data_IF_227928188176
#
_entry.id   IF_227928188176
#
_cell.length_a   1.000
_cell.length_b   1.000
_cell.length_c   1.000
_cell.angle_alpha   90.00
_cell.angle_beta   90.00
_cell.angle_gamma   90.00
#
_symmetry.space_group_name_H-M   'P 1'
#
loop_
_entity.id
_entity.type
_entity.pdbx_description
1 polymer ?
#
# COMPACT_ATOMS: atom_id res chain seq x y z
N UNK A 1 4.77 8.68 -28.98
CA UNK A 1 3.48 7.84 -28.52
C UNK A 1 3.68 8.07 -27.12
N UNK A 2 2.81 9.03 -26.48
CA UNK A 2 3.16 8.62 -24.93
C UNK A 2 2.17 7.79 -23.76
N UNK A 3 2.92 7.03 -23.32
CA UNK A 3 2.65 5.90 -22.21
C UNK A 3 1.74 6.54 -21.56
N UNK A 4 0.39 7.04 -21.28
CA UNK A 4 -0.12 7.66 -20.01
C UNK A 4 0.15 6.85 -19.04
N UNK A 5 0.39 6.95 -17.86
CA UNK A 5 0.39 6.22 -16.51
C UNK A 5 -1.56 6.24 -16.29
N UNK A 6 -1.90 5.44 -15.73
CA UNK A 6 -3.00 4.69 -15.38
C UNK A 6 -3.27 5.69 -14.24
N UNK A 7 -2.52 5.85 -13.71
CA UNK A 7 -2.31 6.56 -12.13
C UNK A 7 -1.66 8.24 -12.46
N UNK A 8 -2.92 8.83 -11.15
CA UNK A 8 -2.09 10.37 -11.14
C UNK A 8 -0.66 10.09 -9.86
N UNK A 9 0.24 11.45 -10.47
CA UNK A 9 1.44 11.49 -9.46
C UNK A 9 0.99 11.02 -8.15
N UNK A 10 0.12 11.70 -7.47
CA UNK A 10 -0.01 11.81 -6.23
C UNK A 10 -0.50 10.33 -5.61
N UNK A 11 -1.62 9.33 -6.84
CA UNK A 11 -1.89 7.95 -6.43
C UNK A 11 -0.24 7.04 -6.39
N UNK A 12 0.23 7.49 -7.39
CA UNK A 12 1.94 6.69 -7.39
C UNK A 12 2.69 7.00 -6.43
N UNK A 13 2.25 8.22 -6.00
CA UNK A 13 3.35 8.24 -4.56
C UNK A 13 2.71 8.05 -3.25
N UNK A 14 1.48 7.92 -3.10
CA UNK A 14 0.89 7.42 -2.35
C UNK A 14 1.31 5.59 -2.22
N UNK A 15 0.80 4.90 -3.36
CA UNK A 15 1.15 3.23 -3.79
C UNK A 15 2.67 3.43 -3.08
N UNK A 16 3.60 4.18 -3.27
CA UNK A 16 5.03 3.85 -2.82
C UNK A 16 4.99 3.95 -1.10
N UNK A 17 4.47 4.80 -0.86
CA UNK A 17 4.43 4.92 0.70
C UNK A 17 3.92 3.71 1.11
N UNK A 18 2.99 3.41 0.89
CA UNK A 18 2.06 2.22 1.00
C UNK A 18 3.28 1.35 0.83
N UNK A 19 3.58 0.98 0.05
CA UNK A 19 4.14 -0.04 -0.16
C UNK A 19 5.75 -0.25 0.61
N UNK A 20 6.04 0.63 1.12
CA UNK A 20 7.49 0.92 2.22
C UNK A 20 6.75 0.68 3.37
N UNK A 21 5.38 0.66 4.22
CA UNK A 21 4.59 0.95 4.80
C UNK A 21 4.74 -0.41 5.08
N UNK A 22 4.29 -1.06 4.13
CA UNK A 22 3.64 -2.72 3.93
C UNK A 22 4.71 -3.58 4.65
N UNK A 23 5.81 -3.34 3.59
CA UNK A 23 7.33 -4.10 3.51
C UNK A 23 7.62 -3.53 5.60
N UNK A 24 7.93 -2.67 5.55
CA UNK A 24 8.11 -2.43 7.02
C UNK A 24 6.92 -3.25 7.93
N UNK A 25 6.02 -3.26 8.09
CA UNK A 25 5.00 -4.00 8.65
C UNK A 25 5.22 -5.58 8.69
N UNK A 26 5.75 -5.83 7.88
CA UNK A 26 5.73 -7.73 7.05
C UNK A 26 7.07 -8.14 8.01
N UNK A 27 8.20 -7.25 7.86
CA UNK A 27 10.01 -7.31 8.53
C UNK A 27 9.01 -7.04 10.00
N UNK A 28 8.95 -6.28 10.36
CA UNK A 28 8.75 -5.86 12.10
C UNK A 28 7.46 -6.98 12.40
N UNK A 29 6.48 -7.43 11.96
CA UNK A 29 5.87 -8.29 12.71
C UNK A 29 6.25 -9.25 12.25
N UNK A 30 7.37 -10.13 11.65
CA UNK A 30 7.92 -11.53 11.12
C UNK A 30 8.80 -11.45 12.73
N UNK A 31 9.41 -10.30 13.22
CA UNK A 31 10.29 -10.70 14.18
C UNK A 31 9.74 -11.08 15.08
N UNK A 32 10.68 -12.04 15.75
CA UNK A 32 10.40 -12.97 17.05
C UNK A 32 10.47 -12.07 18.30
N UNK A 33 11.02 -10.95 18.20
CA UNK A 33 11.18 -10.40 19.44
C UNK A 33 10.06 -9.05 19.18
N UNK A 34 9.37 -8.79 17.97
CA UNK A 34 9.05 -7.52 17.86
C UNK A 34 7.75 -6.97 19.16
N UNK A 35 7.91 -5.68 18.97
CA UNK A 35 7.09 -5.57 20.57
C UNK A 35 6.13 -4.87 19.87
N UNK A 36 5.27 -4.12 20.87
CA UNK A 36 4.22 -3.21 20.43
C UNK A 36 4.93 -2.19 20.00
N UNK A 37 5.87 -1.61 20.91
CA UNK A 37 6.46 -0.46 20.29
C UNK A 37 6.89 -0.50 18.75
N UNK A 38 7.02 -1.52 17.84
CA UNK A 38 8.14 -1.68 17.15
C UNK A 38 6.86 -1.51 15.82
N UNK A 39 5.61 -1.48 16.23
CA UNK A 39 4.48 -1.52 15.49
C UNK A 39 3.31 0.36 15.17
N UNK A 40 4.42 0.87 16.44
CA UNK A 40 3.64 1.89 16.40
C UNK A 40 3.96 3.09 15.39
N UNK A 41 4.81 3.77 14.55
CA UNK A 41 5.32 3.97 13.45
C UNK A 41 4.16 3.15 12.09
N UNK A 42 4.00 2.24 12.18
CA UNK A 42 3.00 1.34 10.74
C UNK A 42 1.62 1.57 11.59
N UNK A 43 1.27 1.61 12.54
CA UNK A 43 -0.30 2.03 12.69
C UNK A 43 -0.64 3.61 12.34
N UNK A 44 0.58 4.54 12.76
CA UNK A 44 0.63 5.97 12.41
C UNK A 44 0.55 6.20 11.05
N UNK A 45 1.41 5.81 10.22
CA UNK A 45 1.57 5.58 8.96
C UNK A 45 0.35 5.21 8.32
N UNK A 46 -0.08 3.96 8.73
CA UNK A 46 -1.30 3.77 8.38
C UNK A 46 -2.40 4.44 7.99
N UNK A 47 -2.92 5.17 8.90
CA UNK A 47 -3.79 6.20 9.77
C UNK A 47 -3.88 7.13 8.30
N UNK A 48 -2.53 7.56 8.54
CA UNK A 48 -2.46 8.54 6.65
C UNK A 48 -2.45 8.45 5.71
N UNK A 49 -2.03 6.83 5.41
CA UNK A 49 -2.27 6.71 4.38
C UNK A 49 -4.02 6.20 4.07
N UNK A 50 -4.65 5.54 5.10
CA UNK A 50 -5.98 4.82 4.53
C UNK A 50 -6.64 6.29 4.69
N UNK A 51 -6.43 7.48 5.09
CA UNK A 51 -7.05 8.90 5.09
C UNK A 51 -6.59 8.99 3.07
N UNK A 52 -5.58 9.50 3.00
CA UNK A 52 -5.33 9.77 2.09
C UNK A 52 -5.91 8.52 0.79
N UNK A 53 -5.99 7.07 0.96
CA UNK A 53 -7.06 6.11 0.00
C UNK A 53 -8.14 6.64 -0.35
N UNK A 54 -8.34 7.05 0.86
CA UNK A 54 -10.45 7.44 0.92
C UNK A 54 -10.13 8.45 -0.34
N UNK A 55 -9.28 9.19 0.05
CA UNK A 55 -9.37 10.48 -0.63
C UNK A 55 -9.01 10.08 -2.11
N UNK A 56 -8.21 9.60 -1.96
CA UNK A 56 -7.69 9.23 -3.92
C UNK A 56 -8.42 8.44 -4.24
N UNK A 57 -9.50 7.42 -3.90
CA UNK A 57 -10.41 6.45 -3.98
C UNK A 57 -11.83 7.00 -4.16
N UNK A 58 -12.29 8.13 -3.94
CA UNK A 58 -13.18 9.15 -4.13
C UNK A 58 -12.60 9.45 -5.68
N UNK A 59 -11.63 10.13 -5.71
CA UNK A 59 -11.60 11.31 -7.05
C UNK A 59 -11.57 10.00 -8.33
N UNK A 60 -11.00 9.16 -8.06
CA UNK A 60 -10.89 7.87 -8.94
C UNK A 60 -12.15 7.87 -9.54
N UNK A 61 -13.39 7.40 -8.19
CA UNK A 61 -14.05 7.21 -8.62
C UNK A 61 -15.51 8.20 -9.57
N UNK A 62 -14.85 9.52 -9.13
CA UNK A 62 -15.58 10.39 -9.83
C UNK A 62 -14.81 10.68 -11.46
N UNK A 63 -13.94 10.77 -11.63
CA UNK A 63 -13.44 10.19 -12.70
C UNK A 63 -13.10 9.37 -13.64
N UNK A 64 -13.69 8.28 -12.96
CA UNK A 64 -14.09 6.90 -13.92
C UNK A 64 -12.90 6.50 -13.75
N UNK A 65 -12.05 5.99 -13.06
CA UNK A 65 -10.58 5.78 -13.24
C UNK A 65 -11.12 4.58 -12.62
N UNK A 66 -11.29 3.54 -13.45
CA UNK A 66 -11.28 1.77 -12.90
C UNK A 66 -10.46 1.64 -12.20
N UNK A 67 -9.51 1.91 -13.47
CA UNK A 67 -7.80 0.98 -12.62
C UNK A 67 -7.58 1.17 -11.26
N UNK A 68 -7.36 2.85 -10.96
CA UNK A 68 -7.42 2.82 -9.45
C UNK A 68 -8.14 3.09 -8.76
N UNK A 69 -9.68 3.41 -9.16
CA UNK A 69 -10.08 2.94 -7.54
C UNK A 69 -10.03 1.38 -7.53
N UNK A 70 -10.45 0.67 -8.19
CA UNK A 70 -9.74 -0.86 -7.80
C UNK A 70 -8.67 -1.24 -7.28
N UNK A 71 -7.52 -0.79 -7.31
CA UNK A 71 -6.10 -0.70 -7.24
C UNK A 71 -5.96 0.09 -5.56
N UNK A 72 -6.82 1.25 -5.61
CA UNK A 72 -7.01 1.78 -3.90
C UNK A 72 -7.88 0.70 -3.07
N UNK A 73 -9.23 0.29 -3.71
CA UNK A 73 -9.58 -0.44 -2.66
C UNK A 73 -9.16 -1.73 -2.40
N UNK A 74 -8.33 -2.30 -3.21
CA UNK A 74 -7.89 -3.37 -2.79
C UNK A 74 -6.37 -3.38 -1.48
N UNK A 75 -6.37 -1.92 -2.05
CA UNK A 75 -5.35 -1.87 -0.49
C UNK A 75 -6.15 -1.22 1.17
N UNK A 76 -7.16 -0.82 0.76
CA UNK A 76 -8.17 -0.25 2.00
C UNK A 76 -8.03 -1.27 3.12
N UNK A 77 -8.36 -1.95 3.12
CA UNK A 77 -8.53 -3.02 4.26
C UNK A 77 -7.04 -3.38 5.04
N UNK A 78 -6.27 -3.48 4.19
CA UNK A 78 -4.80 -3.59 4.66
C UNK A 78 -4.57 -2.25 5.80
N UNK A 79 -4.63 -1.01 5.25
CA UNK A 79 -4.53 0.25 5.94
C UNK A 79 -5.45 0.21 6.92
N UNK A 80 -6.82 -0.78 6.81
CA UNK A 80 -7.50 -0.56 8.02
C UNK A 80 -7.29 -1.03 9.11
N UNK A 81 -6.75 -2.64 8.73
CA UNK A 81 -6.70 -3.09 9.74
C UNK A 81 -5.59 -3.44 10.75
N UNK A 82 -3.85 -2.38 9.84
CA UNK A 82 -2.61 -2.22 10.23
C UNK A 82 -2.99 -1.05 11.83
N UNK A 83 -3.89 0.11 11.04
CA UNK A 83 -4.20 1.63 11.50
C UNK A 83 -4.83 1.13 13.35
N UNK A 84 -5.98 -0.11 12.83
CA UNK A 84 -6.66 -0.72 13.72
C UNK A 84 -6.44 -1.85 14.77
N UNK A 85 -5.46 -1.98 14.81
CA UNK A 85 -4.26 -2.85 15.63
C UNK A 85 -4.43 -2.48 16.66
N UNK A 86 -4.62 -3.51 18.22
CA UNK A 86 -4.29 -3.03 19.42
C UNK A 86 -2.78 -2.36 19.78
N UNK A 87 -2.82 -2.14 21.12
CA UNK A 87 -1.21 -1.57 21.12
C UNK A 87 -0.54 -3.07 21.58
N UNK A 88 -1.04 -3.83 21.70
CA UNK A 88 -0.42 -5.40 22.26
C UNK A 88 -1.10 -6.33 21.08
N UNK A 89 -0.94 -6.35 19.71
CA UNK A 89 -1.36 -7.25 18.97
C UNK A 89 -0.68 -8.69 19.04
N UNK A 90 -2.15 -9.87 19.07
CA UNK A 90 -1.63 -11.25 19.66
C UNK A 90 -0.15 -11.63 17.54
N UNK A 91 0.19 -12.51 18.52
CA UNK A 91 1.01 -13.03 16.96
C UNK A 91 -0.26 -13.23 15.44
N UNK A 92 -1.42 -14.13 15.87
CA UNK A 92 -2.24 -14.70 14.94
C UNK A 92 -2.51 -13.45 14.23
N UNK A 93 -3.56 -12.27 15.17
CA UNK A 93 -3.40 -11.21 14.14
C UNK A 93 -2.82 -10.43 13.59
N UNK A 94 -1.10 -10.33 13.89
CA UNK A 94 -0.10 -10.59 12.51
C UNK A 94 0.33 -11.32 11.60
N UNK A 95 -0.09 -12.45 12.10
CA UNK A 95 0.40 -13.22 11.01
C UNK A 95 -1.06 -13.39 10.19
N UNK A 96 -2.16 -13.20 10.40
CA UNK A 96 -3.46 -12.92 9.71
C UNK A 96 -2.88 -12.01 8.53
N UNK A 97 -3.03 -10.92 8.95
CA UNK A 97 -2.26 -9.83 7.67
C UNK A 97 -1.21 -10.04 7.08
N UNK A 98 -0.21 -10.46 7.53
CA UNK A 98 0.68 -11.15 6.65
C UNK A 98 0.42 -11.76 5.96
N UNK A 99 -0.16 -13.41 6.19
CA UNK A 99 -0.34 -13.99 5.03
C UNK A 99 -1.62 -13.49 4.11
N UNK A 100 -2.08 -12.77 4.54
CA UNK A 100 -3.62 -12.15 3.48
C UNK A 100 -2.44 -11.13 2.21
N UNK A 101 -1.37 -10.65 2.81
CA UNK A 101 -0.49 -9.94 2.10
C UNK A 101 0.41 -10.44 1.25
N UNK A 102 0.26 -11.93 1.69
CA UNK A 102 1.37 -12.76 0.78
C UNK A 102 -0.08 -13.26 -0.21
N UNK A 103 -1.09 -13.75 0.29
CA UNK A 103 -2.17 -14.44 -0.88
C UNK A 103 -2.34 -13.21 -1.98
N UNK A 104 -2.29 -12.14 -1.89
CA UNK A 104 -3.25 -10.64 -2.93
C UNK A 104 -1.73 -10.29 -3.53
N UNK A 105 -0.20 -10.68 -2.90
CA UNK A 105 0.47 -10.24 -3.46
C UNK A 105 0.38 -8.75 -3.50
N UNK A 106 0.33 -8.76 -2.78
CA UNK A 106 -0.30 -6.79 -2.82
C UNK A 106 1.04 -5.81 -2.83
N UNK A 107 2.33 -6.39 -1.69
CA UNK A 107 3.37 -5.53 -2.08
C UNK A 107 3.90 -5.67 -3.39
N UNK A 108 3.89 -6.81 -4.29
CA UNK A 108 4.63 -6.62 -5.17
C UNK A 108 3.56 -5.91 -6.13
N UNK A 109 2.25 -6.12 -6.41
CA UNK A 109 1.48 -5.34 -6.90
C UNK A 109 1.17 -3.65 -6.60
N UNK A 110 1.52 -3.19 -5.85
CA UNK A 110 1.64 -1.69 -5.78
C UNK A 110 3.06 -1.38 -5.91
N UNK A 111 4.12 -2.48 -6.09
CA UNK A 111 5.66 -2.05 -6.44
C UNK A 111 5.48 -1.58 -8.03
N UNK A 112 4.40 -2.51 -8.90
CA UNK A 112 4.50 -2.41 -10.17
C UNK A 112 3.82 -1.22 -10.44
N UNK A 113 2.74 -1.53 -9.72
CA UNK A 113 1.68 0.52 -9.97
C UNK A 113 1.90 1.37 -9.40
N UNK A 114 3.03 1.66 -8.77
CA UNK A 114 4.29 3.13 -8.32
C UNK A 114 5.38 2.78 -9.28
N UNK A 115 5.69 2.24 -10.49
CA UNK A 115 6.92 2.46 -11.19
C UNK A 115 6.52 2.77 -12.12
N UNK A 116 7.32 4.33 -12.23
CA UNK A 116 7.57 4.99 -13.28
C UNK A 116 7.78 4.54 -14.50
N UNK A 117 6.58 5.13 -15.69
CA UNK A 117 7.16 4.60 -16.48
C UNK A 117 8.40 4.99 -16.79
N UNK A 118 9.67 4.20 -17.61
CA UNK A 118 10.29 4.28 -18.07
C UNK A 118 10.67 4.85 -19.10
N UNK A 119 11.31 6.20 -19.15
CA UNK A 119 12.04 6.37 -20.24
C UNK A 119 12.15 5.40 -21.49
N UNK A 120 11.80 5.60 -22.80
CA UNK A 120 11.66 4.46 -23.95
C UNK A 120 13.02 4.52 -24.28
N UNK A 121 13.95 3.81 -23.58
CA UNK A 121 15.38 3.67 -23.45
C UNK A 121 15.41 3.16 -25.19
N UNK A 122 14.25 2.04 -25.28
CA UNK A 122 14.88 2.12 -26.59
C UNK A 122 14.55 2.48 -27.74
N UNK A 123 14.40 4.28 -27.20
CA UNK A 123 14.48 4.58 -28.10
C UNK A 123 15.65 5.61 -28.95
N UNK A 124 15.71 4.79 -28.68
CA UNK A 124 16.81 4.85 -29.06
C UNK A 124 17.56 4.45 -30.07
N UNK A 125 18.03 4.68 -30.89
CA UNK A 125 17.98 3.91 -31.20
C UNK A 125 18.14 4.30 -31.88
#
# INVERSE_FOLDING_TARGET
MITASLFTPETISHFEKAQLMLRSFRNASAAKDSSAADLVYEKQVSRRLLYQNILLRRDAEMKGNLPAEEALGSLEPFLLDIANLPDRPSPDELSDIRERLQRKELIASLQISSAKPSAPIYQNP
#
